data_IF_549474009159
#
_entry.id   IF_549474009159
#
_cell.length_a   1.000
_cell.length_b   1.000
_cell.length_c   1.000
_cell.angle_alpha   90.00
_cell.angle_beta   90.00
_cell.angle_gamma   90.00
#
_symmetry.space_group_name_H-M   'P 1'
#
loop_
_entity.id
_entity.type
_entity.pdbx_description
1 polymer ?
#
# COMPACT_ATOMS: atom_id res chain seq x y z
N UNK A 1 14.15 -9.13 -15.41
CA UNK A 1 13.90 -8.74 -13.76
C UNK A 1 13.07 -7.02 -13.65
N UNK A 2 13.83 -6.23 -14.12
CA UNK A 2 12.60 -4.77 -13.92
C UNK A 2 11.70 -4.86 -14.36
N UNK A 3 11.38 -5.42 -15.42
CA UNK A 3 10.16 -5.28 -16.36
C UNK A 3 8.71 -6.19 -15.02
N UNK A 4 9.38 -7.25 -14.69
CA UNK A 4 9.11 -8.37 -13.67
C UNK A 4 8.29 -7.36 -12.13
N UNK A 5 9.51 -6.67 -11.97
CA UNK A 5 9.45 -5.88 -10.89
C UNK A 5 8.30 -5.01 -10.78
N UNK A 6 8.40 -4.11 -11.96
CA UNK A 6 6.83 -3.13 -11.88
C UNK A 6 5.52 -3.56 -12.25
N UNK A 7 5.30 -5.18 -12.88
CA UNK A 7 4.41 -5.92 -13.23
C UNK A 7 4.10 -6.37 -11.50
N UNK A 8 4.97 -6.57 -11.05
CA UNK A 8 4.66 -7.06 -9.73
C UNK A 8 4.18 -6.24 -8.33
N UNK A 9 4.54 -5.17 -8.46
CA UNK A 9 4.67 -3.66 -7.75
C UNK A 9 2.76 -3.54 -7.98
N UNK A 10 2.14 -3.51 -9.07
CA UNK A 10 0.75 -3.49 -9.80
C UNK A 10 0.28 -4.43 -9.42
N UNK A 11 0.83 -5.47 -9.41
CA UNK A 11 -0.42 -6.92 -8.75
C UNK A 11 -0.54 -6.69 -7.66
N UNK A 12 0.68 -6.61 -6.74
CA UNK A 12 0.57 -6.12 -5.08
C UNK A 12 -0.67 -5.17 -4.57
N UNK A 13 -0.68 -4.27 -5.29
CA UNK A 13 -1.70 -3.21 -5.43
C UNK A 13 -2.94 -3.29 -5.64
N UNK A 14 -3.17 -4.08 -6.73
CA UNK A 14 -4.63 -5.01 -7.19
C UNK A 14 -5.13 -5.77 -6.20
N UNK A 15 -4.00 -6.63 -5.66
CA UNK A 15 -4.85 -7.48 -4.39
C UNK A 15 -5.14 -6.35 -3.36
N UNK A 16 -4.01 -5.48 -2.77
CA UNK A 16 -4.90 -4.82 -1.33
C UNK A 16 -5.80 -4.19 -1.68
N UNK A 17 -6.09 -2.93 -3.24
CA UNK A 17 -7.32 -2.61 -2.90
C UNK A 17 -8.24 -3.81 -3.58
N UNK A 18 -8.42 -5.27 -3.61
CA UNK A 18 -9.65 -6.53 -3.76
C UNK A 18 -9.88 -6.98 -2.11
N UNK A 19 -8.66 -6.65 -1.49
CA UNK A 19 -8.70 -6.61 -0.07
C UNK A 19 -9.21 -5.85 0.72
N UNK A 20 -9.07 -5.03 0.43
CA UNK A 20 -10.07 -3.36 0.93
C UNK A 20 -11.02 -3.85 0.89
N UNK A 21 -12.17 -3.73 -0.68
CA UNK A 21 -13.26 -3.71 -1.03
C UNK A 21 -13.82 -5.16 -0.62
N UNK A 22 -13.20 -6.10 -0.38
CA UNK A 22 -14.11 -7.28 0.11
C UNK A 22 -14.02 -7.61 1.67
N UNK A 23 -13.25 -7.27 2.26
CA UNK A 23 -12.45 -7.98 3.39
C UNK A 23 -13.14 -6.70 4.73
N UNK A 24 -13.11 -5.32 4.22
CA UNK A 24 -12.89 -4.12 5.01
C UNK A 24 -11.60 -4.01 6.21
N UNK A 25 -11.07 -4.39 5.53
CA UNK A 25 -9.12 -4.30 6.07
C UNK A 25 -9.20 -3.43 6.80
N UNK A 26 -8.35 -2.79 7.42
CA UNK A 26 -7.59 -1.22 8.51
C UNK A 26 -6.35 -1.45 7.27
N UNK A 27 -5.70 -0.50 7.25
CA UNK A 27 -4.38 0.00 6.79
C UNK A 27 -3.53 -0.70 7.81
N UNK A 28 -2.95 -1.16 8.48
CA UNK A 28 -2.57 -2.29 8.70
C UNK A 28 -2.48 -3.69 8.46
N UNK A 29 -3.40 -4.12 8.61
CA UNK A 29 -3.71 -5.60 7.58
C UNK A 29 -3.25 -5.42 6.32
N UNK A 30 -4.02 -4.37 5.50
CA UNK A 30 -3.57 -4.19 4.51
C UNK A 30 -2.06 -4.19 3.67
N UNK A 31 -1.31 -3.59 4.76
CA UNK A 31 0.09 -3.14 4.22
C UNK A 31 1.08 -4.67 4.67
N UNK A 32 0.07 -5.09 6.27
CA UNK A 32 0.43 -6.48 6.31
C UNK A 32 0.73 -7.40 5.00
N UNK A 33 -0.93 -7.68 4.58
CA UNK A 33 -0.86 -8.64 3.78
C UNK A 33 0.27 -8.27 2.14
N UNK A 34 0.09 -6.93 1.96
CA UNK A 34 1.27 -6.50 0.70
C UNK A 34 2.94 -6.90 1.04
N UNK A 35 2.78 -6.79 2.77
CA UNK A 35 4.15 -7.80 2.95
C UNK A 35 4.67 -8.46 2.72
N UNK A 36 3.75 -9.74 3.30
CA UNK A 36 3.53 -11.04 2.91
C UNK A 36 3.77 -11.15 1.27
N UNK A 37 3.02 -10.62 0.43
CA UNK A 37 2.89 -10.87 -1.20
C UNK A 37 3.75 -10.73 -1.59
N UNK A 38 4.71 -9.67 -1.41
CA UNK A 38 5.82 -9.10 -1.33
C UNK A 38 6.82 -9.96 -1.30
N UNK A 39 6.93 -10.74 0.04
CA UNK A 39 7.73 -11.62 -0.05
C UNK A 39 7.89 -12.90 -0.68
N UNK A 40 6.38 -13.32 -0.77
CA UNK A 40 6.38 -14.56 -1.62
C UNK A 40 6.38 -14.24 -2.66
N UNK A 41 6.61 -13.24 -3.44
CA UNK A 41 7.34 -12.75 -5.06
C UNK A 41 8.45 -12.50 -5.38
N UNK A 42 9.21 -12.83 -3.62
CA UNK A 42 10.81 -12.20 -3.90
C UNK A 42 11.25 -11.10 -3.38
N UNK A 43 10.40 -10.01 -3.07
CA UNK A 43 10.23 -8.55 -2.96
C UNK A 43 10.67 -8.33 -1.41
N UNK A 44 11.30 -7.00 -1.05
CA UNK A 44 11.14 -6.66 -0.01
C UNK A 44 10.38 -5.14 -0.27
N UNK A 45 8.99 -5.40 0.85
CA UNK A 45 7.77 -3.91 0.98
C UNK A 45 8.95 -2.92 1.53
N UNK A 46 8.73 -1.91 1.24
CA UNK A 46 9.55 -0.47 1.90
C UNK A 46 8.20 0.36 2.83
N UNK A 47 8.17 -0.29 3.75
CA UNK A 47 7.65 0.49 4.42
C UNK A 47 7.59 1.91 5.19
N UNK A 48 8.60 2.38 4.59
CA UNK A 48 9.18 4.23 4.29
C UNK A 48 7.74 4.87 3.75
N UNK A 49 7.02 4.35 2.85
CA UNK A 49 6.37 4.46 1.99
C UNK A 49 5.03 4.15 2.41
N UNK A 50 4.31 4.56 2.97
CA UNK A 50 3.26 3.87 4.15
C UNK A 50 1.66 4.02 3.57
N UNK A 51 1.80 5.30 2.23
CA UNK A 51 0.11 5.75 2.37
C UNK A 51 0.23 6.80 2.30
N UNK A 52 -0.44 7.87 2.25
CA UNK A 52 -0.95 8.95 2.74
C UNK A 52 -2.40 9.36 2.07
N UNK A 53 -3.54 10.28 3.16
CA UNK A 53 -4.63 10.61 3.12
C UNK A 53 -4.60 11.95 2.28
N UNK A 54 -5.52 11.58 1.29
CA UNK A 54 -5.88 12.73 0.42
C UNK A 54 -6.91 14.05 1.42
N UNK A 55 -6.87 15.72 1.39
CA UNK A 55 -7.52 16.12 1.85
C UNK A 55 -7.44 16.58 3.08
N UNK A 56 -8.08 17.76 3.70
CA UNK A 56 -8.64 17.97 5.04
C UNK A 56 -9.78 17.84 5.47
N UNK A 57 -9.71 17.03 6.72
CA UNK A 57 -11.04 16.65 6.93
C UNK A 57 -11.47 18.05 7.71
N UNK A 58 -12.89 18.10 7.66
CA UNK A 58 -13.72 19.67 8.08
C UNK A 58 -13.92 20.01 9.32
N UNK A 59 -13.38 19.03 10.26
CA UNK A 59 -13.34 19.44 11.98
C UNK A 59 -11.59 18.54 12.54
N UNK A 60 -10.80 19.53 12.90
CA UNK A 60 -9.91 19.09 13.65
C UNK A 60 -9.33 17.81 14.26
N UNK A 61 -10.14 16.62 14.25
CA UNK A 61 -9.18 15.28 14.44
C UNK A 61 -8.82 14.84 13.19
N UNK A 62 -7.83 14.97 12.80
CA UNK A 62 -7.09 14.39 11.48
C UNK A 62 -5.84 13.99 12.09
N UNK A 63 -6.06 12.74 11.62
CA UNK A 63 -4.98 11.86 11.66
C UNK A 63 -4.08 11.65 10.57
N UNK A 64 -2.74 12.54 10.73
CA UNK A 64 -1.22 12.74 10.22
C UNK A 64 -0.63 11.88 9.51
N UNK A 65 -1.00 10.42 10.30
CA UNK A 65 0.05 9.32 9.84
C UNK A 65 -0.05 8.52 9.11
N UNK A 66 0.87 7.72 8.46
CA UNK A 66 0.64 7.06 7.17
C UNK A 66 -0.90 5.91 7.43
N UNK A 67 -0.88 5.51 5.61
CA UNK A 67 -2.58 4.59 5.50
C UNK A 67 -1.68 3.20 6.35
N UNK A 68 -0.22 3.15 6.17
CA UNK A 68 0.02 1.88 6.97
C UNK A 68 -0.22 1.50 8.57
N UNK A 69 -0.72 2.41 9.14
CA UNK A 69 -0.72 2.84 10.90
C UNK A 69 -2.06 2.60 11.07
N UNK A 70 -3.04 2.98 10.02
CA UNK A 70 -4.73 3.26 10.69
C UNK A 70 -5.21 2.23 11.41
N UNK A 71 -5.94 1.79 11.87
CA UNK A 71 -6.34 0.64 12.72
C UNK A 71 -7.82 0.47 11.99
N UNK A 72 -8.45 1.64 11.33
CA UNK A 72 -9.88 1.32 10.79
C UNK A 72 -9.95 1.22 9.35
N UNK A 73 -10.90 1.15 8.69
CA UNK A 73 -10.77 0.44 7.56
C UNK A 73 -10.81 1.80 6.84
N UNK A 74 -10.06 2.36 5.42
CA UNK A 74 -9.78 3.88 5.00
C UNK A 74 -11.51 4.09 4.54
N UNK A 75 -11.81 5.10 4.16
CA UNK A 75 -12.80 5.36 3.23
C UNK A 75 -12.32 5.84 2.21
N UNK A 76 -13.63 5.22 1.39
CA UNK A 76 -12.61 5.30 -0.44
C UNK A 76 -12.89 6.97 -0.67
N UNK A 77 -12.11 6.91 -1.71
CA UNK A 77 -11.14 8.26 -2.51
C UNK A 77 -10.68 8.87 -1.73
N UNK A 78 -10.25 8.54 -0.30
CA UNK A 78 -9.28 9.60 0.69
C UNK A 78 -8.26 9.00 0.85
N UNK A 79 -7.73 7.64 0.42
CA UNK A 79 -6.09 7.62 0.50
C UNK A 79 -6.07 6.62 -0.47
N UNK A 80 -4.52 7.22 -1.10
CA UNK A 80 -3.25 6.76 -1.57
C UNK A 80 -2.79 5.49 -1.08
N UNK A 81 -2.74 4.42 -1.81
CA UNK A 81 -1.62 3.20 -1.40
C UNK A 81 -0.84 3.06 -2.16
N UNK A 82 0.30 3.48 -1.69
CA UNK A 82 1.71 3.20 -1.86
C UNK A 82 1.85 1.61 -2.02
N UNK A 83 2.69 1.26 -3.39
CA UNK A 83 3.15 0.11 -3.29
C UNK A 83 4.74 0.40 -3.94
N UNK A 84 5.93 0.56 -2.66
CA UNK A 84 7.19 0.34 -3.07
C UNK A 84 8.13 -0.93 -2.96
N UNK A 85 8.58 -1.76 -4.19
CA UNK A 85 8.92 -3.18 -3.73
C UNK A 85 10.61 -3.01 -4.05
N UNK A 86 11.27 -3.53 -3.39
CA UNK A 86 12.71 -3.34 -3.54
C UNK A 86 13.29 -4.53 -3.83
N UNK A 87 14.18 -5.29 -4.85
CA UNK A 87 14.91 -6.64 -4.95
C UNK A 87 16.00 -6.57 -3.54
N UNK A 88 16.24 -7.59 -2.88
CA UNK A 88 16.50 -7.95 -1.39
C UNK A 88 18.40 -7.72 -1.87
N UNK A 89 18.79 -7.78 -2.89
CA UNK A 89 20.03 -8.04 -2.99
C UNK A 89 20.42 -6.72 -4.45
N UNK A 90 19.86 -6.36 -5.46
CA UNK A 90 20.25 -5.35 -6.51
C UNK A 90 19.50 -4.12 -6.48
N UNK A 91 20.39 -2.96 -6.50
CA UNK A 91 19.67 -1.84 -6.47
C UNK A 91 18.93 -1.39 -7.25
N UNK A 92 17.82 -2.07 -7.02
CA UNK A 92 16.40 -1.55 -7.93
C UNK A 92 15.31 -2.13 -7.51
N UNK A 93 13.72 -1.13 -7.40
CA UNK A 93 12.53 -1.37 -7.02
C UNK A 93 11.78 -1.22 -8.07
N UNK A 94 10.42 -0.72 -7.59
CA UNK A 94 9.31 -0.42 -8.73
C UNK A 94 8.93 0.01 -7.52
N UNK A 95 7.44 1.47 -7.94
CA UNK A 95 6.67 2.26 -6.78
C UNK A 95 5.34 2.14 -7.94
N UNK A 96 4.31 1.81 -7.28
CA UNK A 96 2.88 1.89 -8.17
C UNK A 96 2.05 2.62 -6.73
N UNK A 97 1.77 3.57 -7.18
CA UNK A 97 0.72 4.49 -6.59
C UNK A 97 -0.59 4.39 -7.10
N UNK A 98 -1.93 4.37 -6.34
CA UNK A 98 -3.10 4.72 -7.24
C UNK A 98 -3.95 4.99 -5.66
N UNK A 99 -4.93 5.52 -6.12
CA UNK A 99 -6.36 6.21 -5.19
C UNK A 99 -6.86 4.40 -4.77
N UNK A 100 -7.51 4.66 -3.49
CA UNK A 100 -8.56 3.55 -2.94
C UNK A 100 -9.93 4.16 -3.74
N UNK A 101 -10.32 3.03 -5.04
CA UNK A 101 -11.32 3.79 -5.14
C UNK A 101 -12.30 2.34 -5.66
#
# INVERSE_FOLDING_TARGET
>A
ELKRCARDARKIFDAVANRWKTEKATGVELYQFAGEMAKDLGWELNLDLGGHRLGEAPSGEQYEGPLSEITFNPAPHLWMVEIHIRHPEKQFGAFYEDLLA
#
